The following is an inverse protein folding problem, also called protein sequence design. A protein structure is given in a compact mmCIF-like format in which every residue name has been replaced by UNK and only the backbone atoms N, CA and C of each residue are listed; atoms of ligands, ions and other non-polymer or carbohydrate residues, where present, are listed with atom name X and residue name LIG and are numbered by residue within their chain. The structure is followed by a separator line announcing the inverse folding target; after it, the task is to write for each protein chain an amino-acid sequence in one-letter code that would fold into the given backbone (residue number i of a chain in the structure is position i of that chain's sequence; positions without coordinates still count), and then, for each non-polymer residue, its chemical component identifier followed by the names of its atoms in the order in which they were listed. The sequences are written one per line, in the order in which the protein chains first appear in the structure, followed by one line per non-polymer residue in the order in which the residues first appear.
data_IF_007131036547
#
_entry.id   IF_007131036547
#
_cell.length_a   1.000
_cell.length_b   1.000
_cell.length_c   1.000
_cell.angle_alpha   90.00
_cell.angle_beta   90.00
_cell.angle_gamma   90.00
#
_symmetry.space_group_name_H-M   'P 1'
#
loop_
_entity.id
_entity.type
_entity.pdbx_description
1 polymer ?
#
# COMPACT_ATOMS: atom_id res chain seq x y z
N UNK A 1 20.29 13.87 20.07
CA UNK A 1 19.20 13.19 19.85
C UNK A 1 19.46 12.35 19.17
N UNK A 2 19.26 11.11 19.82
CA UNK A 2 19.14 9.84 18.99
C UNK A 2 18.19 9.15 17.83
N UNK A 3 18.26 8.92 16.81
CA UNK A 3 17.65 8.56 16.09
C UNK A 3 16.99 6.86 16.27
N UNK A 4 16.15 6.24 16.78
CA UNK A 4 15.97 4.76 17.00
C UNK A 4 15.59 4.48 16.26
N UNK A 5 16.54 2.86 16.60
CA UNK A 5 16.73 1.75 15.26
C UNK A 5 15.17 1.16 14.83
N UNK A 6 14.77 1.52 15.90
CA UNK A 6 13.07 0.81 15.55
C UNK A 6 12.12 2.01 15.98
N UNK A 7 10.98 2.02 14.41
CA UNK A 7 9.80 2.73 15.09
C UNK A 7 8.61 2.17 15.20
N UNK A 8 8.46 2.32 16.41
CA UNK A 8 7.28 1.40 17.10
C UNK A 8 5.49 2.53 15.85
N UNK A 9 5.02 1.24 15.24
CA UNK A 9 3.70 1.97 14.51
C UNK A 9 2.51 1.32 15.33
N UNK A 10 1.58 2.20 15.52
CA UNK A 10 0.29 1.81 16.25
C UNK A 10 -1.07 0.82 14.86
N UNK A 11 -1.13 0.18 14.74
CA UNK A 11 -2.31 -0.51 14.05
C UNK A 11 -3.65 0.55 14.27
N UNK A 12 -3.81 1.33 13.30
CA UNK A 12 -5.08 1.94 13.21
C UNK A 12 -6.38 1.13 12.42
N UNK A 13 -7.57 1.02 13.14
CA UNK A 13 -8.62 -0.17 12.30
C UNK A 13 -8.86 0.44 11.32
N UNK A 14 -9.31 2.13 11.16
CA UNK A 14 -10.11 2.79 10.26
C UNK A 14 -9.11 3.74 9.46
N UNK A 15 -7.79 3.37 9.04
CA UNK A 15 -7.10 4.22 8.42
C UNK A 15 -5.39 3.59 7.61
N UNK A 16 -4.76 3.97 7.47
CA UNK A 16 -3.42 3.98 6.92
C UNK A 16 -2.88 2.45 7.19
N UNK A 17 -2.95 2.00 8.21
CA UNK A 17 -2.28 0.83 8.87
C UNK A 17 -3.19 -0.09 9.45
N UNK A 18 -4.58 0.28 8.88
CA UNK A 18 -5.64 -1.02 8.88
C UNK A 18 -4.87 -2.65 8.72
N UNK A 19 -3.99 -2.51 7.70
CA UNK A 19 -3.41 -4.02 7.30
C UNK A 19 -2.22 -4.22 7.60
N UNK A 20 -1.87 -3.78 9.11
CA UNK A 20 -0.56 -3.84 9.77
C UNK A 20 -0.89 -4.98 10.60
N UNK A 21 0.50 -6.02 11.03
CA UNK A 21 0.43 -6.78 11.83
C UNK A 21 1.26 -8.13 11.63
N UNK A 22 1.02 -9.49 12.01
CA UNK A 22 2.39 -10.52 12.17
C UNK A 22 1.52 -11.71 11.62
N UNK A 23 2.27 -12.22 10.98
CA UNK A 23 1.45 -13.87 9.68
C UNK A 23 2.34 -14.87 10.72
N UNK A 24 1.50 -16.03 10.46
CA UNK A 24 1.43 -16.93 10.83
C UNK A 24 3.40 -17.77 11.70
N UNK A 25 4.27 -17.58 10.84
CA UNK A 25 5.34 -17.27 11.08
C UNK A 25 5.67 -16.65 11.27
N UNK A 26 5.94 -15.46 12.30
CA UNK A 26 6.39 -14.44 12.86
C UNK A 26 6.86 -13.62 11.96
N UNK A 27 6.74 -13.35 10.54
CA UNK A 27 6.95 -12.06 10.37
C UNK A 27 5.74 -11.03 10.38
N UNK A 28 6.51 -9.81 10.16
CA UNK A 28 5.71 -8.88 9.97
C UNK A 28 5.46 -8.10 8.57
N UNK A 29 4.02 -7.40 8.53
CA UNK A 29 3.90 -6.73 7.46
C UNK A 29 3.16 -5.39 7.48
N UNK A 30 2.85 -4.62 6.83
CA UNK A 30 2.16 -3.63 6.26
C UNK A 30 1.95 -3.21 5.08
N UNK A 31 0.32 -3.53 4.61
CA UNK A 31 -0.22 -3.31 3.72
C UNK A 31 -0.96 -2.36 3.37
N UNK A 32 -1.06 -1.50 2.39
CA UNK A 32 -2.09 -0.24 2.28
C UNK A 32 -2.46 -0.18 0.77
N UNK A 33 -3.32 0.53 0.42
CA UNK A 33 -3.34 1.07 -0.52
C UNK A 33 -2.78 2.68 -0.82
N UNK A 34 -2.95 3.06 -2.27
CA UNK A 34 -2.06 4.50 -2.68
C UNK A 34 -2.14 4.52 -3.72
N UNK A 35 -1.79 5.65 -4.64
CA UNK A 35 -2.00 5.99 -6.16
C UNK A 35 -0.86 6.77 -6.51
N UNK A 36 -0.02 6.55 -7.40
CA UNK A 36 0.76 7.84 -8.29
C UNK A 36 0.54 8.11 -10.02
N UNK A 37 0.60 9.43 -10.16
CA UNK A 37 0.44 10.13 -11.57
C UNK A 37 1.16 9.46 -12.26
N UNK A 38 1.16 9.32 -13.35
CA UNK A 38 1.81 8.75 -14.68
C UNK A 38 2.71 9.95 -15.49
N UNK A 39 1.97 11.67 -14.81
CA UNK A 39 2.33 12.79 -15.51
C UNK A 39 2.24 13.89 -14.51
N UNK A 40 3.04 14.51 -14.42
CA UNK A 40 2.47 15.88 -13.20
C UNK A 40 1.07 16.55 -13.24
N UNK A 41 0.85 16.64 -12.53
CA UNK A 41 -0.78 17.56 -12.07
C UNK A 41 -1.12 18.80 -13.06
N UNK A 42 0.03 19.30 -12.89
CA UNK A 42 0.09 20.75 -13.63
C UNK A 42 0.48 20.53 -15.48
N UNK A 43 0.27 18.87 -15.46
CA UNK A 43 0.55 18.78 -17.23
C UNK A 43 -0.91 17.75 -17.83
N UNK A 44 -2.10 17.93 -16.95
CA UNK A 44 -3.39 17.42 -16.72
C UNK A 44 -4.13 18.82 -17.30
N UNK A 45 -4.73 18.73 -18.21
CA UNK A 45 -5.42 19.69 -18.75
C UNK A 45 -6.88 19.59 -18.14
N UNK A 46 -7.45 20.94 -17.94
CA UNK A 46 -8.79 21.21 -17.65
C UNK A 46 -9.88 20.45 -18.71
N UNK A 47 -10.43 19.52 -17.82
CA UNK A 47 -11.35 18.76 -18.28
C UNK A 47 -11.06 17.64 -19.13
N UNK A 48 -9.71 17.39 -18.84
CA UNK A 48 -9.22 15.77 -19.28
C UNK A 48 -9.78 14.74 -18.51
N UNK A 49 -9.98 13.64 -18.38
CA UNK A 49 -10.22 12.77 -17.57
C UNK A 49 -9.03 12.54 -16.86
N UNK A 50 -8.56 12.76 -15.47
CA UNK A 50 -7.34 12.65 -14.74
C UNK A 50 -7.46 11.65 -14.31
N UNK A 51 -8.34 10.65 -14.78
CA UNK A 51 -8.04 8.87 -13.74
C UNK A 51 -7.30 8.29 -15.09
N UNK A 52 -7.40 8.29 -16.37
CA UNK A 52 -6.38 7.69 -17.46
C UNK A 52 -4.65 8.30 -16.83
N UNK A 53 -4.70 8.75 -16.06
CA UNK A 53 -3.00 9.32 -15.84
C UNK A 53 -2.97 8.73 -14.29
N UNK A 54 -3.81 8.23 -13.29
CA UNK A 54 -3.77 8.29 -11.50
C UNK A 54 -3.52 6.32 -12.14
N UNK A 55 -2.85 5.76 -11.75
CA UNK A 55 -2.58 4.46 -11.72
C UNK A 55 -2.62 4.12 -9.24
N UNK A 56 -3.47 3.24 -9.59
CA UNK A 56 -3.93 2.88 -8.41
C UNK A 56 -3.19 1.70 -7.48
N UNK A 57 -2.62 1.53 -6.39
CA UNK A 57 -1.70 0.44 -6.03
C UNK A 57 -2.22 0.10 -4.64
N UNK A 58 -2.38 -1.22 -4.46
CA UNK A 58 -2.60 -2.35 -3.60
C UNK A 58 -0.70 -2.52 -3.38
N UNK A 59 -0.14 -2.43 -2.03
CA UNK A 59 1.49 -2.59 -1.71
C UNK A 59 1.10 -3.33 -0.32
N UNK A 60 1.96 -4.54 -0.14
CA UNK A 60 2.64 -5.19 0.54
C UNK A 60 4.00 -5.12 0.93
N UNK A 61 4.27 -4.82 2.52
CA UNK A 61 5.95 -4.59 2.40
C UNK A 61 5.63 -5.66 3.54
N UNK A 62 6.87 -7.04 3.58
CA UNK A 62 7.64 -8.10 4.91
C UNK A 62 8.19 -7.93 5.61
N UNK A 63 8.55 -7.58 6.54
CA UNK A 63 9.46 -7.97 7.13
C UNK A 63 9.71 -9.08 8.11
N UNK A 64 11.06 -9.27 9.08
CA UNK A 64 11.40 -10.62 9.39
C UNK A 64 10.59 -9.91 10.33
N UNK A 65 10.59 -10.98 11.90
CA UNK A 65 10.58 -10.92 13.52
C UNK A 65 11.37 -9.94 14.08
N UNK A 66 11.93 -9.04 13.21
CA UNK A 66 12.75 -8.10 13.87
C UNK A 66 12.99 -6.84 13.54
N UNK A 67 11.75 -6.54 12.24
CA UNK A 67 11.51 -5.33 11.65
C UNK A 67 12.22 -5.30 10.43
N UNK A 68 13.72 -6.30 10.21
CA UNK A 68 13.66 -5.86 8.96
C UNK A 68 13.50 -5.91 7.69
N UNK A 69 13.51 -5.44 6.96
CA UNK A 69 12.64 -5.69 5.20
C UNK A 69 13.77 -6.65 4.79
N UNK A 70 12.38 -7.28 3.88
CA UNK A 70 12.40 -8.83 3.05
C UNK A 70 11.83 -8.22 1.95
N UNK A 71 10.80 -7.69 1.24
CA UNK A 71 10.05 -7.61 0.26
C UNK A 71 9.01 -6.58 -0.13
N UNK A 72 8.71 -6.38 -0.69
CA UNK A 72 7.54 -5.54 -1.32
C UNK A 72 6.82 -6.15 -2.56
N UNK A 73 5.38 -7.31 -2.37
CA UNK A 73 4.83 -7.55 -3.12
C UNK A 73 3.30 -6.00 -3.87
N UNK A 74 3.27 -6.04 -4.79
CA UNK A 74 2.39 -4.88 -5.29
C UNK A 74 1.51 -4.84 -6.46
N UNK A 75 0.12 -4.95 -6.52
CA UNK A 75 -0.86 -4.65 -7.92
C UNK A 75 -1.02 -2.98 -7.84
N UNK A 76 -0.93 -2.92 -9.32
CA UNK A 76 -1.63 -1.64 -10.03
C UNK A 76 -2.67 -2.00 -10.58
N UNK A 77 -3.54 -0.76 -11.51
CA UNK A 77 -4.24 -0.68 -12.75
C UNK A 77 -4.39 0.73 -12.54
N UNK A 78 -5.10 0.61 -13.41
CA UNK A 78 -5.85 2.37 -13.69
C UNK A 78 -6.90 2.59 -13.07
N UNK A 79 -7.07 4.28 -12.42
CA UNK A 79 -8.57 4.23 -12.16
C UNK A 79 -9.16 4.58 -12.85
N UNK A 80 -8.83 4.08 -13.88
CA UNK A 80 -10.47 4.22 -15.14
C UNK A 80 -10.74 2.74 -15.04
N UNK A 81 -10.04 2.09 -14.19
CA UNK A 81 -10.87 0.00 -14.78
C UNK A 81 -10.84 -0.05 -13.11
N UNK A 82 -9.90 0.43 -12.16
CA UNK A 82 -9.94 0.11 -10.65
C UNK A 82 -10.66 0.35 -9.75
N UNK A 83 -11.22 0.07 -8.93
CA UNK A 83 -11.66 0.93 -7.83
C UNK A 83 -11.60 -0.10 -6.08
N UNK A 84 -11.65 0.69 -5.62
CA UNK A 84 -11.36 0.59 -3.76
C UNK A 84 -11.55 -0.98 -3.81
N UNK A 85 -12.31 -1.33 -4.18
CA UNK A 85 -12.80 -2.79 -3.52
C UNK A 85 -12.02 -4.19 -3.95
N UNK A 86 -11.53 -3.76 -5.39
CA UNK A 86 -10.57 -4.64 -6.33
C UNK A 86 -9.08 -4.39 -5.42
N UNK A 87 -8.61 -3.25 -5.17
CA UNK A 87 -7.42 -2.73 -4.16
C UNK A 87 -7.21 -3.64 -2.84
N UNK A 88 -8.80 -3.82 -1.76
CA UNK A 88 -8.72 -4.50 -0.94
C UNK A 88 -8.60 -5.92 -0.97
N UNK A 89 -9.46 -5.86 -1.95
CA UNK A 89 -9.08 -7.77 -2.52
C UNK A 89 -8.21 -8.16 -2.91
N UNK A 90 -7.33 -7.13 -3.11
CA UNK A 90 -5.65 -7.72 -3.30
C UNK A 90 -4.77 -8.14 -1.91
N UNK A 91 -5.14 -6.84 -1.37
CA UNK A 91 -3.92 -7.01 -0.05
C UNK A 91 -5.10 -8.08 0.48
N UNK A 92 -6.34 -8.26 0.86
CA UNK A 92 -6.80 -9.59 1.71
C UNK A 92 -6.31 -10.59 1.47
N UNK A 93 -6.31 -11.11 0.17
CA UNK A 93 -5.82 -12.54 -0.81
C UNK A 93 -4.62 -12.43 -0.46
N UNK A 94 -3.57 -11.72 0.08
CA UNK A 94 -2.14 -11.96 0.65
C UNK A 94 -2.13 -11.98 1.88
N UNK A 95 -3.09 -11.93 2.69
CA UNK A 95 -3.06 -11.93 4.27
C UNK A 95 -3.78 -13.59 4.36
N UNK A 96 -4.79 -14.18 3.74
CA UNK A 96 -5.73 -15.16 3.90
C UNK A 96 -5.06 -16.37 3.20
N UNK A 97 -3.91 -16.70 2.87
CA UNK A 97 -2.92 -17.61 2.61
C UNK A 97 -1.64 -17.68 3.04
#
# INVERSE_FOLDING_TARGET
MTIPDKLPIARMEDYHTHFLGKASDERLFWGYQTFAFSKPFSEIEQGDDWKKYRKEYAILHTFDSDGNYIATRHWSGLATETDDQQLDSKLRKWFLN
#
